data_IF_782368950173
#
_entry.id   IF_782368950173
#
_cell.length_a   1.000
_cell.length_b   1.000
_cell.length_c   1.000
_cell.angle_alpha   90.00
_cell.angle_beta   90.00
_cell.angle_gamma   90.00
#
_symmetry.space_group_name_H-M   'P 1'
#
loop_
_entity.id
_entity.type
_entity.pdbx_description
1 polymer ?
#
# COMPACT_ATOMS: atom_id res chain seq x y z
N UNK A 1 22.01 -22.84 -45.07
CA UNK A 1 22.13 -21.48 -43.81
C UNK A 1 20.27 -21.60 -43.84
N UNK A 2 19.74 -21.55 -44.28
CA UNK A 2 18.31 -21.32 -44.17
C UNK A 2 17.89 -22.44 -43.10
N UNK A 3 18.27 -23.83 -42.48
CA UNK A 3 17.59 -24.70 -41.61
C UNK A 3 18.14 -23.90 -40.23
N UNK A 4 19.37 -23.30 -40.34
CA UNK A 4 19.95 -22.62 -38.78
C UNK A 4 19.08 -21.58 -38.30
N UNK A 5 18.85 -20.40 -39.34
CA UNK A 5 17.46 -19.56 -38.78
C UNK A 5 16.47 -20.05 -38.79
N UNK A 6 16.02 -20.99 -39.33
CA UNK A 6 14.83 -21.57 -39.16
C UNK A 6 14.68 -21.87 -37.86
N UNK A 7 15.27 -22.84 -37.14
CA UNK A 7 15.70 -23.19 -35.73
C UNK A 7 16.00 -22.64 -34.95
N UNK A 8 16.65 -21.22 -35.06
CA UNK A 8 16.55 -19.79 -34.03
C UNK A 8 15.27 -19.44 -34.12
N UNK A 9 14.28 -19.07 -34.97
CA UNK A 9 13.11 -18.82 -34.67
C UNK A 9 12.18 -19.41 -34.18
N UNK A 10 12.62 -20.93 -34.05
CA UNK A 10 11.57 -21.35 -33.16
C UNK A 10 12.09 -21.48 -32.01
N UNK A 11 13.50 -21.18 -31.80
CA UNK A 11 13.50 -21.00 -30.47
C UNK A 11 13.04 -19.83 -29.52
N UNK A 12 13.23 -18.65 -30.31
CA UNK A 12 12.58 -17.29 -29.76
C UNK A 12 11.30 -17.54 -29.31
N UNK A 13 10.42 -17.98 -30.44
CA UNK A 13 9.16 -18.28 -30.43
C UNK A 13 8.57 -18.86 -29.15
N UNK A 14 9.55 -20.40 -28.88
CA UNK A 14 9.36 -21.13 -27.87
C UNK A 14 9.43 -20.58 -26.47
N UNK A 15 10.70 -19.60 -26.44
CA UNK A 15 11.09 -19.05 -25.37
C UNK A 15 9.78 -17.70 -25.00
N UNK A 16 9.62 -17.11 -26.06
CA UNK A 16 8.69 -16.28 -25.87
C UNK A 16 7.28 -16.51 -25.37
N UNK A 17 6.78 -17.86 -25.75
CA UNK A 17 5.69 -18.45 -24.89
C UNK A 17 6.13 -18.98 -23.48
N UNK A 18 7.07 -19.44 -23.34
CA UNK A 18 7.86 -19.78 -22.12
C UNK A 18 7.26 -18.50 -21.02
N UNK A 19 7.77 -17.49 -21.54
CA UNK A 19 7.49 -16.34 -20.73
C UNK A 19 6.33 -15.50 -20.50
N UNK A 20 5.32 -15.66 -21.58
CA UNK A 20 3.68 -15.28 -21.72
C UNK A 20 3.53 -16.09 -20.82
N UNK A 21 3.37 -17.60 -20.59
CA UNK A 21 2.64 -18.47 -19.99
C UNK A 21 2.78 -18.25 -18.54
N UNK A 22 4.57 -17.70 -18.25
CA UNK A 22 4.70 -17.27 -16.59
C UNK A 22 4.00 -16.37 -16.40
N UNK A 23 4.10 -15.22 -17.08
CA UNK A 23 3.43 -13.67 -16.71
C UNK A 23 1.99 -13.93 -16.48
N UNK A 24 1.36 -15.08 -17.74
CA UNK A 24 0.04 -15.09 -16.89
C UNK A 24 -0.89 -16.12 -15.89
N UNK A 25 0.07 -16.56 -15.13
CA UNK A 25 0.05 -17.20 -14.41
C UNK A 25 0.54 -16.17 -13.05
N UNK A 26 1.53 -15.62 -12.56
CA UNK A 26 2.32 -14.76 -12.19
C UNK A 26 1.37 -12.98 -11.99
N UNK A 27 0.90 -12.47 -13.10
CA UNK A 27 0.64 -11.30 -12.92
C UNK A 27 -0.88 -11.19 -12.24
N UNK A 28 -1.63 -11.88 -12.52
CA UNK A 28 -3.24 -12.01 -11.69
C UNK A 28 -3.06 -12.28 -10.01
N UNK A 29 -2.11 -13.25 -9.78
CA UNK A 29 -1.85 -13.22 -8.45
C UNK A 29 -0.97 -12.03 -7.50
N UNK A 30 0.31 -11.83 -8.03
CA UNK A 30 0.78 -10.76 -7.57
C UNK A 30 0.53 -9.43 -8.02
N UNK A 31 0.48 -8.81 -9.24
CA UNK A 31 -0.06 -7.29 -9.29
C UNK A 31 -1.13 -7.18 -8.41
N UNK A 32 -2.28 -7.34 -8.21
CA UNK A 32 -2.93 -6.60 -7.04
C UNK A 32 -2.33 -6.70 -5.49
N UNK A 33 -1.73 -7.38 -5.17
CA UNK A 33 -0.70 -6.90 -3.76
C UNK A 33 0.30 -6.09 -4.10
N UNK A 34 0.86 -6.10 -4.76
CA UNK A 34 2.07 -4.50 -5.51
C UNK A 34 1.03 -3.57 -5.50
N UNK A 35 0.16 -3.57 -6.65
CA UNK A 35 -0.69 -2.61 -6.62
C UNK A 35 -1.55 -2.04 -5.42
N UNK A 36 -2.06 -2.61 -4.43
CA UNK A 36 -2.70 -2.71 -3.13
C UNK A 36 -1.82 -2.06 -2.55
N UNK A 37 -0.32 -2.19 -1.68
CA UNK A 37 0.58 -1.73 -1.36
C UNK A 37 1.06 -0.16 -1.88
N UNK A 38 1.36 -0.32 -2.89
CA UNK A 38 1.87 0.99 -3.69
C UNK A 38 0.30 2.03 -3.25
N UNK A 39 -1.12 1.59 -3.32
CA UNK A 39 -1.72 2.64 -3.88
C UNK A 39 -2.82 3.01 -1.93
N UNK A 40 -2.21 2.02 -1.45
CA UNK A 40 -2.29 2.33 0.10
C UNK A 40 -1.69 3.26 0.92
N UNK A 41 -0.30 3.01 0.75
CA UNK A 41 1.04 3.29 1.03
C UNK A 41 1.01 5.33 0.64
N UNK A 42 0.62 5.32 -0.50
CA UNK A 42 0.91 6.64 -0.61
C UNK A 42 -0.36 7.32 -0.98
N UNK A 43 -1.39 6.62 -1.02
CA UNK A 43 -2.76 7.74 -0.42
C UNK A 43 -2.38 7.83 0.67
N UNK A 44 -2.22 7.33 1.87
CA UNK A 44 -1.77 7.27 3.32
C UNK A 44 -0.90 8.51 3.57
N UNK A 45 0.64 8.65 2.75
CA UNK A 45 1.42 9.40 3.26
C UNK A 45 0.94 10.40 2.46
N UNK A 46 0.26 10.30 1.47
CA UNK A 46 0.01 12.11 0.14
C UNK A 46 -1.42 12.80 1.25
N UNK A 47 -2.34 12.01 2.00
CA UNK A 47 -3.76 12.31 2.43
C UNK A 47 -3.34 12.46 3.76
N UNK A 48 -3.10 11.50 4.20
CA UNK A 48 -2.79 11.24 5.64
C UNK A 48 -1.54 12.68 6.35
N UNK A 49 -0.57 12.12 5.75
CA UNK A 49 0.64 12.89 6.15
C UNK A 49 1.25 13.65 5.45
N UNK A 50 0.46 14.26 4.57
CA UNK A 50 0.57 15.69 3.84
C UNK A 50 2.15 15.61 3.11
N UNK A 51 2.97 14.58 2.74
CA UNK A 51 4.05 14.42 2.23
C UNK A 51 3.78 14.74 0.71
N UNK A 52 5.04 14.90 0.16
CA UNK A 52 5.36 14.76 -1.52
C UNK A 52 5.28 13.15 -1.92
N UNK A 53 4.40 13.22 -3.10
CA UNK A 53 4.24 11.83 -4.19
C UNK A 53 5.38 11.16 -4.27
N UNK A 54 6.52 12.09 -4.88
CA UNK A 54 7.81 11.63 -5.50
C UNK A 54 8.98 11.48 -4.50
N UNK A 55 8.61 12.35 -3.11
CA UNK A 55 9.66 11.71 -2.06
C UNK A 55 9.04 10.37 -1.56
N UNK A 56 7.48 9.84 -1.52
CA UNK A 56 7.37 8.92 -1.12
C UNK A 56 7.69 7.66 -1.59
N UNK A 57 7.41 8.08 -3.16
CA UNK A 57 8.20 6.91 -4.35
C UNK A 57 9.44 6.83 -3.60
N UNK A 58 10.70 7.55 -3.84
CA UNK A 58 11.84 7.34 -3.74
C UNK A 58 12.13 7.11 -2.59
N UNK A 59 11.26 7.16 -1.32
CA UNK A 59 11.76 6.64 0.61
C UNK A 59 11.31 5.66 0.50
N UNK A 60 9.90 5.18 0.05
CA UNK A 60 9.07 4.23 1.00
C UNK A 60 8.84 3.51 -0.46
N UNK A 61 8.73 3.50 -1.62
CA UNK A 61 8.30 2.59 -2.39
C UNK A 61 9.27 2.25 -3.62
N UNK A 62 10.40 2.83 -3.35
CA UNK A 62 11.59 2.14 -4.31
C UNK A 62 12.29 0.89 -3.97
N UNK A 63 11.97 -0.21 -3.76
CA UNK A 63 12.25 -1.42 -3.95
C UNK A 63 11.70 -2.39 -4.55
N UNK A 64 11.93 -3.68 -5.16
CA UNK A 64 11.60 -4.96 -5.50
C UNK A 64 10.86 -4.68 -6.82
N UNK A 65 9.29 -4.55 -6.64
CA UNK A 65 8.71 -4.31 -7.75
C UNK A 65 7.48 -3.14 -8.16
N UNK A 66 7.65 -2.56 -6.84
CA UNK A 66 6.94 -1.64 -6.54
C UNK A 66 7.60 -0.23 -7.42
N UNK A 67 8.26 0.33 -7.43
CA UNK A 67 8.77 1.88 -8.75
C UNK A 67 7.73 1.08 -10.19
N UNK A 68 7.50 -0.36 -10.09
CA UNK A 68 7.05 -0.67 -11.87
C UNK A 68 5.82 -0.35 -11.73
N UNK A 69 5.00 0.02 -10.64
CA UNK A 69 3.48 -0.02 -10.67
C UNK A 69 3.51 1.40 -11.11
N UNK A 70 2.55 1.55 -12.16
CA UNK A 70 1.67 3.08 -12.83
C UNK A 70 0.78 3.20 -11.33
N UNK A 71 0.97 4.49 -11.27
CA UNK A 71 -0.25 5.75 -10.27
C UNK A 71 -0.82 6.65 -10.78
N UNK A 72 -2.13 6.65 -10.23
CA UNK A 72 -2.86 7.64 -10.61
C UNK A 72 -2.93 8.12 -8.99
N UNK A 73 -3.29 9.79 -8.83
CA UNK A 73 -3.41 10.55 -7.81
C UNK A 73 -5.00 11.76 -8.33
N UNK A 74 -5.78 11.21 -7.60
CA UNK A 74 -6.76 12.30 -7.66
C UNK A 74 -7.11 13.09 -6.14
N UNK A 75 -6.69 14.21 -6.52
CA UNK A 75 -7.08 15.17 -5.10
C UNK A 75 -8.12 15.59 -4.90
N UNK A 76 -9.15 15.49 -5.67
CA UNK A 76 -10.48 16.02 -5.19
C UNK A 76 -11.50 15.11 -4.87
N UNK A 77 -10.82 13.59 -5.40
CA UNK A 77 -12.06 12.81 -4.50
C UNK A 77 -10.72 11.96 -3.38
N UNK A 78 -9.56 12.57 -3.37
CA UNK A 78 -8.68 11.96 -2.31
C UNK A 78 -8.73 10.38 -2.39
N UNK A 79 -8.54 10.03 -3.97
CA UNK A 79 -8.09 8.95 -3.91
C UNK A 79 -6.54 8.29 -4.45
N UNK A 80 -5.82 7.31 -4.58
CA UNK A 80 -4.76 7.19 -5.49
C UNK A 80 -5.38 5.51 -5.93
N UNK A 81 -4.82 5.39 -7.39
CA UNK A 81 -5.25 4.38 -8.22
C UNK A 81 -3.53 3.49 -8.41
N UNK A 82 -3.64 2.75 -8.50
CA UNK A 82 -2.48 1.64 -8.84
C UNK A 82 -2.35 0.68 -9.85
N UNK A 83 -1.87 0.64 -10.58
CA UNK A 83 -1.21 -0.84 -11.51
C UNK A 83 -0.24 -1.54 -11.80
N UNK A 84 -0.04 -2.89 -11.74
CA UNK A 84 1.23 -3.10 -12.43
C UNK A 84 1.18 -3.64 -13.91
N UNK A 85 2.28 -3.09 -14.42
CA UNK A 85 1.78 -2.91 -16.14
C UNK A 85 0.19 -3.11 -16.67
N UNK A 86 -0.18 -2.51 -15.97
CA UNK A 86 -2.18 -2.49 -16.24
C UNK A 86 -2.80 -3.67 -15.16
N UNK A 87 -2.01 -4.37 -14.57
CA UNK A 87 -2.64 -5.17 -14.08
C UNK A 87 -3.38 -5.36 -12.89
N UNK A 88 -3.98 -6.11 -12.51
CA UNK A 88 -4.58 -5.96 -10.88
C UNK A 88 -4.29 -4.25 -10.44
N UNK A 89 -5.13 -4.09 -10.98
CA UNK A 89 -5.69 -2.29 -10.63
C UNK A 89 -6.42 -2.28 -8.92
N UNK A 90 -5.83 -1.67 -8.11
CA UNK A 90 -6.34 -1.54 -7.02
C UNK A 90 -6.74 -0.11 -6.49
N UNK A 91 -7.55 0.87 -6.07
CA UNK A 91 -7.78 2.16 -5.45
C UNK A 91 -7.97 1.82 -3.93
N UNK A 92 -7.23 3.30 -3.10
CA UNK A 92 -7.62 3.31 -2.15
C UNK A 92 -8.00 4.60 -2.03
N UNK A 93 -9.05 5.43 -1.02
CA UNK A 93 -9.16 6.26 -0.94
C UNK A 93 -8.90 6.58 0.43
N UNK A 94 -9.05 7.56 0.75
CA UNK A 94 -8.57 8.64 1.90
C UNK A 94 -10.20 9.25 2.47
N UNK A 95 -10.15 8.47 4.21
CA UNK A 95 -11.42 8.55 5.14
C UNK A 95 -11.29 9.65 5.59
N UNK A 96 -11.28 10.88 6.14
CA UNK A 96 -11.33 11.50 7.62
C UNK A 96 -11.92 11.53 8.28
N UNK A 97 -10.37 10.86 9.06
CA UNK A 97 -10.71 10.48 10.89
C UNK A 97 -10.50 8.73 10.70
N UNK A 98 -10.10 8.44 9.14
CA UNK A 98 -10.28 6.79 9.07
C UNK A 98 -8.96 6.42 8.68
N UNK A 99 -8.28 7.61 7.89
CA UNK A 99 -7.21 7.36 7.41
C UNK A 99 -7.57 6.65 6.01
N UNK A 100 -6.24 6.26 4.93
CA UNK A 100 -6.81 5.57 3.71
C UNK A 100 -7.20 3.98 3.99
N UNK A 101 -8.45 3.78 2.91
CA UNK A 101 -8.68 2.26 3.08
C UNK A 101 -8.78 1.57 1.40
N UNK A 102 -8.38 0.68 1.55
CA UNK A 102 -8.48 -0.03 -0.03
C UNK A 102 -10.21 -0.39 -0.24
N UNK A 103 -10.22 -0.28 -1.15
CA UNK A 103 -11.64 0.02 -1.67
C UNK A 103 -11.91 -1.93 -1.97
N UNK A 104 -11.12 -2.56 -2.69
CA UNK A 104 -11.07 -4.41 -2.37
C UNK A 104 -12.04 -4.79 -3.21
N UNK A 105 -12.66 -4.25 -3.77
CA UNK A 105 -13.85 -4.82 -4.91
C UNK A 105 -15.45 -3.76 -3.88
N UNK A 106 -15.28 -3.01 -2.86
CA UNK A 106 -16.21 -2.34 -2.82
C UNK A 106 -16.33 -1.13 -3.58
N UNK A 107 -17.49 -0.25 -3.75
CA UNK A 107 -17.54 1.09 -4.39
C UNK A 107 -16.96 2.25 -3.30
N UNK A 108 -16.73 3.46 -3.89
CA UNK A 108 -16.41 4.46 -2.58
C UNK A 108 -17.18 4.82 -1.89
N UNK A 109 -18.29 5.17 -2.43
CA UNK A 109 -19.73 5.44 -2.12
C UNK A 109 -19.99 4.31 -0.77
N UNK A 110 -20.15 3.22 -0.96
CA UNK A 110 -20.39 2.25 0.21
C UNK A 110 -19.84 2.48 0.91
N UNK A 111 -18.45 2.41 0.99
CA UNK A 111 -17.46 2.60 2.01
C UNK A 111 -17.32 4.34 2.87
N UNK A 112 -17.68 5.02 2.16
CA UNK A 112 -18.22 6.61 2.88
C UNK A 112 -19.44 6.45 3.83
N UNK A 113 -20.20 4.94 3.66
CA UNK A 113 -22.03 5.16 4.21
C UNK A 113 -21.48 4.06 5.79
N UNK A 114 -20.30 3.49 5.84
CA UNK A 114 -19.83 2.81 6.34
C UNK A 114 -19.95 3.29 7.98
N UNK A 115 -20.45 3.35 9.44
CA UNK A 115 -20.75 3.79 10.65
C UNK A 115 -19.76 3.89 11.01
N UNK A 116 -18.75 5.00 11.82
CA UNK A 116 -17.87 5.12 11.94
C UNK A 116 -18.29 4.94 14.06
N UNK A 117 -17.07 4.00 13.95
CA UNK A 117 -16.82 3.89 15.19
C UNK A 117 -16.55 4.69 16.24
N UNK A 118 -18.11 4.78 17.33
CA UNK A 118 -17.89 5.88 18.13
C UNK A 118 -16.87 5.58 19.19
N UNK A 119 -15.81 6.74 19.14
CA UNK A 119 -14.30 6.19 20.12
C UNK A 119 -14.44 7.37 21.39
N UNK A 120 -15.12 6.63 22.66
CA UNK A 120 -15.83 7.39 23.32
C UNK A 120 -13.96 7.29 24.08
N UNK A 121 -13.75 8.36 24.74
CA UNK A 121 -12.13 7.92 26.00
C UNK A 121 -12.86 7.25 26.74
N UNK A 122 -11.92 6.50 27.52
CA UNK A 122 -12.33 5.80 28.72
C UNK A 122 -12.33 6.78 29.55
N UNK A 123 -13.45 6.80 30.72
CA UNK A 123 -13.66 7.68 31.38
C UNK A 123 -12.45 7.61 32.57
N UNK A 124 -11.82 8.68 32.77
CA UNK A 124 -10.45 8.69 33.81
C UNK A 124 -9.00 8.23 32.97
N UNK A 125 -8.54 8.06 31.57
CA UNK A 125 -7.46 8.33 30.97
C UNK A 125 -6.57 8.82 32.10
N UNK A 126 -6.57 9.94 32.66
CA UNK A 126 -5.43 10.27 33.50
C UNK A 126 -5.30 9.51 34.68
N UNK A 127 -6.11 8.40 34.95
CA UNK A 127 -6.51 7.88 36.48
C UNK A 127 -5.65 6.78 35.81
N UNK A 128 -6.03 5.85 34.75
CA UNK A 128 -5.54 4.47 34.16
C UNK A 128 -4.16 4.83 33.54
N UNK A 129 -3.37 3.63 34.49
CA UNK A 129 -2.41 3.69 33.63
C UNK A 129 -1.90 3.18 32.33
N UNK A 130 -0.91 3.92 31.43
CA UNK A 130 -0.46 3.48 29.92
C UNK A 130 -0.44 1.58 29.87
N UNK A 131 -0.97 0.88 28.83
CA UNK A 131 -1.56 1.81 27.97
C UNK A 131 -2.96 1.95 27.81
N UNK A 132 -3.72 1.59 28.24
CA UNK A 132 -4.61 1.79 28.75
C UNK A 132 -5.51 3.35 28.80
N UNK A 133 -4.35 4.38 29.50
CA UNK A 133 -4.77 5.65 29.79
C UNK A 133 -3.29 6.47 29.89
N UNK A 134 -3.89 7.74 30.52
CA UNK A 134 -2.47 8.47 30.28
C UNK A 134 -1.78 8.66 31.27
N UNK A 135 -1.62 8.08 32.31
CA UNK A 135 -1.30 8.07 33.61
C UNK A 135 0.18 6.74 33.75
N UNK A 136 1.47 7.89 34.01
CA UNK A 136 2.70 7.02 33.69
C UNK A 136 2.78 6.42 34.92
N UNK A 137 3.83 5.45 34.68
CA UNK A 137 4.32 5.14 36.07
C UNK A 137 5.50 5.92 36.71
N UNK A 138 5.46 6.43 37.69
CA UNK A 138 6.60 7.54 38.44
C UNK A 138 7.90 6.79 38.60
N UNK A 139 7.90 5.56 38.16
CA UNK A 139 8.98 4.79 37.73
C UNK A 139 9.40 4.55 37.29
N UNK A 140 10.41 4.38 36.10
CA UNK A 140 11.06 3.42 35.02
C UNK A 140 11.25 2.36 35.36
N UNK A 141 10.96 1.03 34.38
CA UNK A 141 11.29 -0.19 34.20
C UNK A 141 12.70 -0.48 34.31
N UNK A 142 13.17 -1.05 35.26
CA UNK A 142 14.32 -2.16 35.40
C UNK A 142 14.90 -1.90 34.20
N UNK A 143 16.72 -1.36 34.07
CA UNK A 143 17.18 -1.17 32.89
C UNK A 143 16.95 -0.24 32.11
N UNK A 144 16.22 0.88 32.49
CA UNK A 144 16.04 2.37 31.20
C UNK A 144 16.52 3.28 32.27
N UNK A 145 17.81 3.51 31.99
CA UNK A 145 18.38 4.63 32.06
C UNK A 145 17.96 6.02 31.67
N UNK A 146 18.12 6.67 32.26
CA UNK A 146 16.86 8.07 32.02
C UNK A 146 17.50 9.41 31.76
N UNK A 147 18.76 9.10 32.43
CA UNK A 147 19.84 10.53 31.62
C UNK A 147 20.73 10.14 30.15
N UNK A 148 20.23 8.52 29.62
CA UNK A 148 20.70 8.40 28.68
C UNK A 148 19.71 8.23 27.36
N UNK A 149 18.67 9.20 27.52
CA UNK A 149 17.26 9.50 26.67
C UNK A 149 17.21 10.73 26.41
#
# INVERSE_FOLDING_TARGET
MAKRTKRWKRGLIATALIVVGLAAFWLPTRGPVVSGYVAKNLCSCVFLSGRAPEEVRAADLDFSLLPLAGVEIDYEQKTVNSSLFGFGKQTAVYRPGLGCTLLAGLAADELARQPLPEYSAAPGADSVYWPLGDRLPDTLPAGVDREAL
#
